data_IF_186797466708
#
_entry.id   IF_186797466708
#
_cell.length_a   1.000
_cell.length_b   1.000
_cell.length_c   1.000
_cell.angle_alpha   90.00
_cell.angle_beta   90.00
_cell.angle_gamma   90.00
#
_symmetry.space_group_name_H-M   'P 1'
#
loop_
_entity.id
_entity.type
_entity.pdbx_description
1 polymer ?
#
# COMPACT_ATOMS: atom_id res chain seq x y z
N UNK A 1 5.32 7.26 -13.79
CA UNK A 1 4.26 6.40 -14.25
C UNK A 1 5.42 5.03 -14.08
N UNK A 2 4.96 3.54 -13.39
CA UNK A 2 5.40 2.23 -14.06
C UNK A 2 5.63 2.31 -15.26
N UNK A 3 6.47 1.66 -16.00
CA UNK A 3 6.69 1.40 -17.60
C UNK A 3 5.31 0.37 -17.89
N UNK A 4 5.74 -0.10 -19.19
CA UNK A 4 4.72 -1.12 -19.88
C UNK A 4 4.39 -2.38 -18.81
N UNK A 5 4.95 -2.75 -17.76
CA UNK A 5 5.12 -3.81 -16.89
C UNK A 5 3.90 -3.70 -16.17
N UNK A 6 3.62 -2.49 -15.64
CA UNK A 6 2.49 -2.43 -14.40
C UNK A 6 3.48 -2.30 -12.96
N UNK A 7 2.56 -2.47 -11.98
CA UNK A 7 2.70 -2.04 -10.96
C UNK A 7 3.42 -3.48 -9.92
N UNK A 8 5.40 -3.44 -10.19
CA UNK A 8 6.07 -4.80 -9.76
C UNK A 8 5.91 -5.08 -8.01
N UNK A 9 5.76 -3.61 -7.75
CA UNK A 9 5.78 -3.69 -5.93
C UNK A 9 4.34 -4.04 -5.14
N UNK A 10 3.42 -3.49 -6.01
CA UNK A 10 1.87 -3.14 -5.52
C UNK A 10 1.72 -4.28 -4.89
N UNK A 11 1.65 -5.88 -5.70
CA UNK A 11 1.11 -7.30 -5.26
C UNK A 11 1.80 -7.57 -4.00
N UNK A 12 3.58 -7.78 -3.99
CA UNK A 12 4.19 -7.66 -2.39
C UNK A 12 4.04 -7.07 -1.62
N UNK A 13 3.32 -5.70 -1.60
CA UNK A 13 3.04 -4.81 -0.51
C UNK A 13 2.18 -5.10 0.32
N UNK A 14 0.99 -5.55 -0.98
CA UNK A 14 -0.63 -5.99 -0.32
C UNK A 14 -0.49 -7.35 0.29
N UNK A 15 0.57 -8.46 -0.32
CA UNK A 15 0.87 -9.58 0.32
C UNK A 15 1.46 -9.16 2.13
N UNK A 16 2.50 -8.15 2.30
CA UNK A 16 3.39 -7.83 3.23
C UNK A 16 1.99 -7.61 4.36
N UNK A 17 1.68 -6.31 3.44
CA UNK A 17 0.92 -5.39 4.60
C UNK A 17 -0.37 -6.74 5.62
N UNK A 18 -0.90 -7.70 4.64
CA UNK A 18 -1.93 -8.67 5.29
C UNK A 18 -1.49 -9.71 6.19
N UNK A 19 -0.13 -10.31 6.25
CA UNK A 19 0.68 -10.89 7.52
C UNK A 19 1.34 -10.09 8.43
N UNK A 20 1.29 -8.60 8.02
CA UNK A 20 1.07 -8.09 9.38
C UNK A 20 0.13 -7.51 10.94
N UNK A 21 1.01 -8.39 11.51
CA UNK A 21 -0.40 -8.59 13.06
C UNK A 21 -0.50 -7.00 13.65
N UNK A 22 0.40 -5.87 13.02
CA UNK A 22 0.10 -4.72 13.53
C UNK A 22 -0.55 -3.75 12.55
N UNK A 23 -0.69 -4.29 11.46
CA UNK A 23 -1.78 -3.85 10.61
C UNK A 23 -3.21 -3.82 10.86
N UNK A 24 -4.11 -2.45 10.85
CA UNK A 24 -5.43 -2.43 11.15
C UNK A 24 -6.38 -2.89 9.76
N UNK A 25 -5.23 -1.64 8.88
CA UNK A 25 -6.00 -1.43 7.81
C UNK A 25 -5.42 -1.22 6.47
N UNK A 26 -5.44 -1.08 5.71
CA UNK A 26 -4.51 -0.13 4.35
C UNK A 26 -5.83 0.09 2.91
N UNK A 27 -5.07 1.22 2.67
CA UNK A 27 -5.89 1.73 1.32
C UNK A 27 -5.22 2.63 0.58
N UNK A 28 -5.50 2.33 -0.81
CA UNK A 28 -4.84 3.19 -1.63
C UNK A 28 -4.69 4.46 -1.42
N UNK A 29 -3.83 5.70 -1.84
CA UNK A 29 -3.69 6.87 -1.00
C UNK A 29 -4.32 7.86 -1.97
N UNK A 30 -5.58 9.31 -1.49
CA UNK A 30 -5.36 10.43 -2.55
C UNK A 30 -4.82 10.62 -3.72
N UNK A 31 -5.07 10.95 -4.88
CA UNK A 31 -4.27 11.62 -5.64
C UNK A 31 -3.41 12.73 -5.30
N UNK A 32 -3.57 13.73 -4.61
CA UNK A 32 -3.02 14.65 -3.77
C UNK A 32 -1.42 13.94 -2.98
N UNK A 33 -1.85 12.90 -2.64
CA UNK A 33 -0.87 12.40 -1.50
C UNK A 33 -0.19 11.08 -2.63
N UNK A 34 -0.68 11.12 -3.49
CA UNK A 34 0.17 9.69 -4.44
C UNK A 34 -0.44 8.80 -5.31
N UNK A 35 -1.58 9.00 -4.93
CA UNK A 35 -2.74 8.19 -5.72
C UNK A 35 -1.94 6.28 -5.60
N UNK A 36 -2.26 5.54 -7.15
CA UNK A 36 -1.93 4.69 -6.95
C UNK A 36 -0.86 4.04 -6.58
N UNK A 37 0.49 4.78 -6.71
CA UNK A 37 1.64 4.72 -5.81
C UNK A 37 2.02 4.72 -4.52
N UNK A 38 1.06 4.82 -3.78
CA UNK A 38 0.71 5.38 -2.76
C UNK A 38 -0.32 4.35 -1.78
N UNK A 39 0.02 4.18 -0.49
CA UNK A 39 -0.57 3.67 0.25
C UNK A 39 -0.95 3.72 1.87
N UNK A 40 -1.77 4.49 2.30
CA UNK A 40 -2.75 4.26 3.36
C UNK A 40 -2.18 3.17 4.38
N UNK A 41 -1.71 3.35 5.62
CA UNK A 41 -1.41 2.18 6.50
C UNK A 41 -1.59 2.63 7.95
N UNK A 42 -3.03 1.81 8.14
CA UNK A 42 -3.51 2.37 9.76
C UNK A 42 -3.31 1.35 10.83
N UNK A 43 -2.36 1.71 11.59
CA UNK A 43 -1.22 0.31 12.68
C UNK A 43 -2.10 0.53 14.15
N UNK A 44 -1.61 -0.80 14.67
CA UNK A 44 -2.15 -0.48 16.20
C UNK A 44 -1.41 0.23 16.52
N UNK A 45 -2.19 1.01 17.54
CA UNK A 45 -1.43 2.21 18.59
C UNK A 45 -0.54 0.88 20.05
N UNK A 46 0.49 1.30 19.95
CA UNK A 46 1.02 1.07 20.88
C UNK A 46 0.53 1.21 22.39
#
# INVERSE_FOLDING_TARGET
>A
RSGSQGPILRPAIQKWLTLRQDVLAFATARQCDGGSGATYVLLKRL
#
